data_IF_471456551077
#
_entry.id   IF_471456551077
#
_cell.length_a   1.000
_cell.length_b   1.000
_cell.length_c   1.000
_cell.angle_alpha   90.00
_cell.angle_beta   90.00
_cell.angle_gamma   90.00
#
_symmetry.space_group_name_H-M   'P 1'
#
loop_
_entity.id
_entity.type
_entity.pdbx_description
1 polymer ?
#
# COMPACT_ATOMS: atom_id res chain seq x y z
N UNK A 1 -5.24 -9.27 14.08
CA UNK A 1 -6.14 -8.06 14.76
C UNK A 1 -7.35 -7.53 13.79
N UNK A 2 -7.92 -6.96 14.09
CA UNK A 2 -9.11 -6.61 12.95
C UNK A 2 -8.62 -5.21 12.48
N UNK A 3 -8.25 -4.36 13.55
CA UNK A 3 -7.62 -2.90 13.29
C UNK A 3 -6.35 -3.24 12.57
N UNK A 4 -5.61 -4.50 12.17
CA UNK A 4 -3.90 -4.23 11.24
C UNK A 4 -4.67 -4.74 9.98
N UNK A 5 -6.00 -5.50 9.73
CA UNK A 5 -6.82 -5.31 8.47
C UNK A 5 -7.40 -4.07 8.17
N UNK A 6 -8.09 -3.81 8.61
CA UNK A 6 -8.25 -2.41 8.31
C UNK A 6 -7.35 -1.48 8.03
N UNK A 7 -6.23 -1.49 8.42
CA UNK A 7 -5.41 -0.70 8.29
C UNK A 7 -4.67 -0.58 6.73
N UNK A 8 -4.39 -2.18 6.79
CA UNK A 8 -3.77 -2.78 5.45
C UNK A 8 -4.85 -2.60 3.69
N UNK A 9 -6.63 -3.05 4.60
CA UNK A 9 -7.13 -2.80 3.49
C UNK A 9 -6.96 -1.19 2.96
N UNK A 10 -7.30 0.09 3.49
CA UNK A 10 -6.89 1.14 3.66
C UNK A 10 -5.77 1.50 2.57
N UNK A 11 -4.35 0.96 3.02
CA UNK A 11 -3.82 1.21 2.39
C UNK A 11 -3.29 0.81 0.75
N UNK A 12 -3.99 -0.76 0.48
CA UNK A 12 -4.13 -1.66 -0.54
C UNK A 12 -5.16 -0.86 -1.23
N UNK A 13 -5.97 -0.01 -1.02
CA UNK A 13 -6.93 0.65 -2.14
C UNK A 13 -6.15 1.98 -2.18
N UNK A 14 -6.01 2.71 -1.09
CA UNK A 14 -4.73 4.08 -1.89
C UNK A 14 -3.72 3.72 -2.92
N UNK A 15 -3.09 2.77 -2.40
CA UNK A 15 -1.33 1.85 -3.27
C UNK A 15 -2.49 1.74 -4.58
N UNK A 16 -3.61 0.99 -4.96
CA UNK A 16 -4.03 0.58 -6.13
C UNK A 16 -4.58 1.68 -6.90
N UNK A 17 -5.76 2.78 -6.06
CA UNK A 17 -6.20 4.39 -6.57
C UNK A 17 -5.07 5.23 -7.35
N UNK A 18 -3.45 5.29 -6.84
CA UNK A 18 -2.41 5.59 -7.27
C UNK A 18 -1.85 4.62 -8.69
N UNK A 19 -1.85 3.66 -8.87
CA UNK A 19 -1.22 2.86 -9.74
C UNK A 19 -2.16 2.73 -11.27
N UNK A 20 -1.62 3.54 -12.18
CA UNK A 20 -1.71 3.90 -13.77
C UNK A 20 -2.01 2.93 -14.41
N UNK A 21 -1.08 1.42 -13.79
CA UNK A 21 -1.20 0.38 -14.81
C UNK A 21 -1.52 -0.71 -13.53
N UNK A 22 -2.51 -1.72 -13.88
CA UNK A 22 -3.21 -2.49 -13.14
C UNK A 22 -2.26 -3.83 -12.49
N UNK A 23 -1.07 -3.48 -12.54
CA UNK A 23 0.01 -4.64 -12.77
C UNK A 23 0.09 -5.52 -11.29
N UNK A 24 -0.63 -4.60 -10.69
CA UNK A 24 -0.20 -4.96 -9.17
C UNK A 24 0.92 -5.69 -8.91
N UNK A 25 2.34 -5.02 -9.20
CA UNK A 25 2.96 -4.85 -8.68
C UNK A 25 3.51 -4.36 -7.11
N UNK A 26 3.04 -4.86 -5.90
CA UNK A 26 3.38 -4.59 -4.55
C UNK A 26 4.83 -4.88 -4.72
N UNK A 27 5.47 -3.85 -4.90
CA UNK A 27 7.07 -4.14 -4.58
C UNK A 27 7.79 -5.17 -3.14
N UNK A 28 6.82 -4.82 -2.03
CA UNK A 28 6.43 -5.73 -0.84
C UNK A 28 5.65 -5.26 -0.46
N UNK A 29 4.92 -6.21 1.09
CA UNK A 29 3.96 -5.50 1.98
C UNK A 29 4.88 -4.43 2.83
N UNK A 30 5.72 -4.30 2.58
CA UNK A 30 6.72 -2.99 3.03
C UNK A 30 6.34 -1.65 2.70
N UNK A 31 5.25 -1.67 1.52
CA UNK A 31 5.02 -0.34 0.64
C UNK A 31 3.90 -0.29 1.45
N UNK A 32 3.06 -0.97 1.62
CA UNK A 32 1.63 -0.69 2.15
C UNK A 32 1.44 -0.26 3.50
N UNK A 33 2.95 -0.90 4.11
CA UNK A 33 2.96 -0.24 5.71
C UNK A 33 3.72 1.13 5.47
N UNK A 34 4.77 1.15 4.40
CA UNK A 34 5.23 2.46 4.57
C UNK A 34 4.11 3.97 3.85
N UNK A 35 3.08 3.49 3.29
CA UNK A 35 2.00 4.32 2.61
C UNK A 35 1.06 4.39 4.08
N UNK A 36 1.25 3.59 5.22
CA UNK A 36 0.46 3.81 5.98
C UNK A 36 0.85 4.62 7.15
N UNK A 37 2.11 4.39 6.61
CA UNK A 37 2.93 5.76 7.75
C UNK A 37 3.41 7.04 7.17
N UNK A 38 2.91 7.03 5.91
CA UNK A 38 2.78 8.37 5.17
C UNK A 38 4.02 8.55 4.32
N UNK A 39 4.61 7.38 3.92
CA UNK A 39 6.03 7.71 3.20
C UNK A 39 5.26 6.58 1.99
N UNK A 40 4.55 7.38 1.23
CA UNK A 40 4.14 6.39 -0.31
C UNK A 40 5.71 6.77 -1.47
N UNK A 41 6.62 6.92 -0.77
CA UNK A 41 7.37 6.66 -2.16
C UNK A 41 7.98 5.70 -2.51
N UNK A 42 8.18 5.62 -4.13
CA UNK A 42 8.52 4.09 -4.78
C UNK A 42 10.00 3.53 -3.88
N UNK A 43 10.56 2.91 -3.10
CA UNK A 43 11.51 2.05 -3.20
C UNK A 43 12.06 1.56 -4.38
N UNK A 44 13.13 1.43 -5.17
CA UNK A 44 13.54 0.98 -6.47
C UNK A 44 14.58 0.14 -5.72
#
# INVERSE_FOLDING_TARGET
DVKKCARFGWASGALAATMLTDYAQPADEDQLWSIWDGNARVKR
#
